data_IF_715823796100
#
_entry.id   IF_715823796100
#
_cell.length_a   1.000
_cell.length_b   1.000
_cell.length_c   1.000
_cell.angle_alpha   90.00
_cell.angle_beta   90.00
_cell.angle_gamma   90.00
#
_symmetry.space_group_name_H-M   'P 1'
#
loop_
_entity.id
_entity.type
_entity.pdbx_description
1 polymer ?
#
# COMPACT_ATOMS: atom_id res chain seq x y z
N UNK A 1 -32.24 0.08 8.85
CA UNK A 1 -31.86 0.20 7.33
C UNK A 1 -30.16 0.34 6.72
N UNK A 2 -29.83 1.28 7.32
CA UNK A 2 -28.64 2.25 6.92
C UNK A 2 -27.50 1.19 7.33
N UNK A 3 -27.58 0.93 8.35
CA UNK A 3 -26.22 0.11 9.03
C UNK A 3 -25.71 -0.95 8.48
N UNK A 4 -27.03 -1.46 7.83
CA UNK A 4 -26.61 -2.99 6.85
C UNK A 4 -26.31 -2.70 5.58
N UNK A 5 -26.85 -1.44 5.11
CA UNK A 5 -26.16 -0.79 3.63
C UNK A 5 -24.60 -0.36 4.06
N UNK A 6 -24.12 0.07 4.91
CA UNK A 6 -22.78 0.37 5.34
C UNK A 6 -22.22 -0.61 5.86
N UNK A 7 -22.33 -1.66 6.50
CA UNK A 7 -21.47 -2.71 6.68
C UNK A 7 -21.32 -4.18 4.84
N UNK A 8 -22.58 -3.82 4.29
CA UNK A 8 -22.74 -4.16 3.04
C UNK A 8 -21.31 -3.28 2.20
N UNK A 9 -21.27 -2.34 1.93
CA UNK A 9 -20.24 -0.91 1.61
C UNK A 9 -18.43 -1.39 2.10
N UNK A 10 -19.07 -1.48 3.53
CA UNK A 10 -17.42 -2.03 3.89
C UNK A 10 -16.85 -3.02 3.64
N UNK A 11 -17.42 -4.24 3.72
CA UNK A 11 -16.90 -5.48 2.70
C UNK A 11 -16.64 -5.24 1.40
N UNK A 12 -17.26 -4.71 0.79
CA UNK A 12 -16.64 -4.23 -0.80
C UNK A 12 -15.44 -3.43 -0.56
N UNK A 13 -15.51 -1.99 0.29
CA UNK A 13 -14.31 -1.65 0.53
C UNK A 13 -13.01 -2.41 1.25
N UNK A 14 -13.53 -3.42 2.01
CA UNK A 14 -12.63 -4.64 2.61
C UNK A 14 -11.67 -5.26 1.30
N UNK A 15 -12.73 -5.26 0.16
CA UNK A 15 -12.49 -6.56 -0.57
C UNK A 15 -11.67 -5.70 -2.00
N UNK A 16 -11.89 -4.50 -1.89
CA UNK A 16 -11.17 -3.90 -2.98
C UNK A 16 -9.89 -3.21 -2.52
N UNK A 17 -9.55 -2.72 -1.08
CA UNK A 17 -8.14 -2.62 -0.55
C UNK A 17 -7.01 -3.83 -0.26
N UNK A 18 -7.96 -4.71 0.24
CA UNK A 18 -7.42 -6.33 0.25
C UNK A 18 -7.06 -6.70 -1.32
N UNK A 19 -7.15 -6.55 -2.16
CA UNK A 19 -6.79 -6.67 -3.23
C UNK A 19 -5.76 -5.80 -4.08
N UNK A 20 -6.10 -4.38 -4.10
CA UNK A 20 -5.49 -3.37 -4.92
C UNK A 20 -4.36 -3.00 -3.91
N UNK A 21 -3.95 -2.66 -2.62
CA UNK A 21 -3.14 -2.25 -2.01
C UNK A 21 -1.43 -3.60 -2.07
N UNK A 22 -1.69 -4.63 -2.25
CA UNK A 22 -0.35 -5.55 -2.61
C UNK A 22 -0.14 -5.66 -4.00
N UNK A 23 -1.49 -5.36 -5.24
CA UNK A 23 -1.39 -5.43 -6.84
C UNK A 23 -0.70 -3.84 -6.91
N UNK A 24 0.28 -3.62 -7.84
CA UNK A 24 0.75 -2.51 -7.71
C UNK A 24 -0.09 -1.94 -8.99
N UNK A 25 -1.62 -1.36 -8.80
CA UNK A 25 -2.77 -1.38 -9.59
C UNK A 25 -3.49 -0.08 -9.19
N UNK A 26 -3.21 0.52 -7.62
CA UNK A 26 -3.49 1.43 -6.79
C UNK A 26 -4.92 1.75 -6.25
N UNK A 27 -5.57 1.31 -5.07
CA UNK A 27 -6.35 1.14 -3.94
C UNK A 27 -6.88 2.78 -4.62
N UNK A 28 -6.11 3.88 -4.53
CA UNK A 28 -6.68 4.80 -4.32
C UNK A 28 -7.44 5.48 -5.68
N UNK A 29 -7.05 4.82 -6.63
CA UNK A 29 -7.86 4.95 -8.53
C UNK A 29 -9.13 4.09 -8.18
N UNK A 30 -8.81 3.09 -7.46
CA UNK A 30 -10.12 1.96 -7.12
C UNK A 30 -11.39 2.36 -6.01
N UNK A 31 -11.02 3.36 -5.16
CA UNK A 31 -11.43 3.60 -4.22
C UNK A 31 -12.14 5.18 -4.81
N UNK A 32 -11.67 5.90 -5.27
CA UNK A 32 -12.73 7.08 -6.22
C UNK A 32 -13.50 6.44 -7.12
N UNK A 33 -13.34 5.52 -8.13
CA UNK A 33 -14.87 5.08 -8.29
C UNK A 33 -15.72 4.48 -7.28
N UNK A 34 -15.03 3.78 -6.94
CA UNK A 34 -16.30 3.35 -5.98
C UNK A 34 -17.06 3.83 -4.72
N UNK A 35 -16.15 5.06 -4.82
CA UNK A 35 -17.46 6.48 -4.17
C UNK A 35 -18.60 7.15 -4.64
N UNK A 36 -18.39 6.92 -6.23
CA UNK A 36 -19.45 7.50 -6.90
C UNK A 36 -20.52 6.41 -6.63
N UNK A 37 -20.68 5.10 -6.71
CA UNK A 37 -21.84 4.11 -6.39
C UNK A 37 -22.05 3.58 -5.01
N UNK A 38 -20.90 3.85 -4.06
CA UNK A 38 -20.93 2.95 -3.06
C UNK A 38 -20.50 4.62 -1.81
N UNK A 39 -21.80 5.18 -1.77
CA UNK A 39 -22.19 6.39 -0.29
C UNK A 39 -22.41 6.24 0.45
N UNK A 40 -21.60 6.26 1.69
CA UNK A 40 -21.76 5.50 3.09
C UNK A 40 -22.32 6.90 3.97
N UNK A 41 -23.14 6.36 4.78
CA UNK A 41 -24.05 7.30 5.65
C UNK A 41 -23.23 8.18 6.57
N UNK A 42 -21.94 7.94 6.75
CA UNK A 42 -21.05 8.41 7.99
C UNK A 42 -20.41 9.91 7.45
N UNK A 43 -19.57 10.54 8.28
CA UNK A 43 -18.90 12.13 8.13
C UNK A 43 -18.23 11.67 7.15
N UNK A 44 -18.22 12.66 6.42
CA UNK A 44 -16.84 12.94 5.77
C UNK A 44 -15.41 12.53 6.65
N UNK A 45 -15.12 13.05 7.63
CA UNK A 45 -14.35 12.93 8.23
C UNK A 45 -14.00 11.63 8.83
N UNK A 46 -14.62 10.82 9.08
CA UNK A 46 -14.73 9.76 9.76
C UNK A 46 -14.33 8.70 7.94
N UNK A 47 -14.81 8.71 6.55
CA UNK A 47 -14.30 8.22 5.72
C UNK A 47 -13.51 8.38 5.33
N UNK A 48 -12.66 9.70 5.50
CA UNK A 48 -11.31 9.78 5.02
C UNK A 48 -10.21 8.73 5.57
N UNK A 49 -10.43 9.10 7.29
CA UNK A 49 -10.29 8.24 8.26
C UNK A 49 -9.90 6.71 7.98
N UNK A 50 -11.39 6.19 7.86
CA UNK A 50 -11.65 4.62 7.31
C UNK A 50 -11.01 3.94 6.51
N UNK A 51 -10.75 4.68 5.51
CA UNK A 51 -9.84 4.45 4.10
C UNK A 51 -8.42 4.16 4.47
N UNK A 52 -8.14 5.32 5.68
CA UNK A 52 -6.77 4.75 5.53
C UNK A 52 -6.44 3.64 7.12
N UNK A 53 -7.25 3.53 7.70
CA UNK A 53 -7.49 2.28 8.53
C UNK A 53 -7.55 0.99 8.29
N UNK A 54 -8.62 0.61 7.40
CA UNK A 54 -8.52 -0.26 6.71
C UNK A 54 -7.84 -1.15 6.36
N UNK A 55 -6.83 -0.60 6.51
CA UNK A 55 -5.36 -0.69 5.87
C UNK A 55 -4.69 -1.64 6.91
N UNK A 56 -4.60 -1.56 7.96
CA UNK A 56 -3.83 -2.19 9.07
C UNK A 56 -4.76 -3.52 8.73
N UNK A 57 -6.00 -3.96 8.96
CA UNK A 57 -6.12 -5.83 8.04
C UNK A 57 -5.33 -5.93 7.01
N UNK A 58 -5.53 -5.27 5.85
CA UNK A 58 -3.97 -5.80 5.13
C UNK A 58 -2.95 -5.85 5.69
N UNK A 59 -2.40 -4.81 6.15
CA UNK A 59 -0.96 -4.97 6.73
C UNK A 59 -0.59 -6.80 8.02
N UNK A 60 -2.10 -6.57 8.72
CA UNK A 60 -2.00 -7.89 9.59
C UNK A 60 -1.95 -9.12 8.76
N UNK A 61 -2.77 -9.56 7.73
CA UNK A 61 -2.28 -10.35 6.62
C UNK A 61 -0.39 -10.48 6.22
N UNK A 62 -0.08 -9.59 6.06
CA UNK A 62 1.75 -9.56 5.83
C UNK A 62 2.14 -10.05 7.30
N UNK A 63 1.77 -9.68 8.24
CA UNK A 63 2.39 -9.96 9.42
C UNK A 63 2.21 -11.45 9.78
N UNK A 64 1.52 -11.95 9.64
CA UNK A 64 1.04 -13.50 9.67
C UNK A 64 1.56 -14.36 8.65
N UNK A 65 1.19 -13.76 7.69
CA UNK A 65 1.77 -14.63 6.48
C UNK A 65 3.50 -14.84 6.75
N UNK A 66 4.30 -13.60 7.00
CA UNK A 66 5.31 -13.68 6.65
C UNK A 66 5.85 -13.53 8.62
N UNK A 67 5.46 -14.32 9.40
CA UNK A 67 5.80 -13.92 10.73
C UNK A 67 6.87 -14.35 11.34
N UNK A 68 7.37 -15.90 10.47
CA UNK A 68 8.59 -16.33 10.81
C UNK A 68 9.87 -15.70 10.29
N UNK A 69 9.71 -15.03 9.21
CA UNK A 69 10.43 -14.05 8.90
C UNK A 69 10.63 -12.29 9.30
N UNK A 70 9.78 -12.36 10.45
CA UNK A 70 9.71 -10.90 10.43
C UNK A 70 10.40 -10.84 11.80
N UNK A 71 9.71 -11.62 12.80
CA UNK A 71 10.14 -12.32 14.28
C UNK A 71 11.78 -11.62 14.56
N UNK A 72 12.13 -10.80 15.07
CA UNK A 72 13.98 -10.56 15.30
C UNK A 72 14.29 -11.69 16.34
N UNK A 73 13.12 -12.05 17.63
CA UNK A 73 13.36 -12.65 18.42
C UNK A 73 13.63 -14.47 18.51
N UNK A 74 14.70 -15.13 19.71
CA UNK A 74 15.00 -16.76 18.95
C UNK A 74 15.22 -16.76 20.78
N UNK A 75 15.06 -18.25 21.14
CA UNK A 75 15.47 -18.33 22.49
C UNK A 75 17.00 -18.32 22.70
N UNK A 76 17.39 -19.33 21.76
CA UNK A 76 19.33 -19.02 21.10
C UNK A 76 19.80 -18.92 19.83
N UNK A 77 20.26 -18.15 19.46
CA UNK A 77 20.75 -18.26 18.15
C UNK A 77 22.03 -19.00 17.59
N UNK A 78 22.77 -19.79 19.02
CA UNK A 78 23.81 -20.80 18.61
C UNK A 78 24.98 -19.85 18.76
N UNK A 79 24.89 -18.72 18.34
CA UNK A 79 25.97 -17.85 18.24
C UNK A 79 26.78 -16.86 18.97
N UNK A 80 26.24 -15.92 19.52
CA UNK A 80 26.39 -14.93 20.77
C UNK A 80 25.94 -15.24 22.02
N UNK A 81 26.54 -14.93 23.17
CA UNK A 81 26.63 -14.62 24.49
C UNK A 81 25.63 -13.56 24.89
N UNK A 82 25.33 -13.44 26.25
CA UNK A 82 24.53 -12.52 26.79
C UNK A 82 22.94 -12.27 25.86
N UNK A 83 22.42 -10.74 25.51
CA UNK A 83 21.32 -10.77 25.45
C UNK A 83 21.00 -10.88 23.75
N UNK A 84 22.55 -10.39 23.38
CA UNK A 84 22.72 -10.82 21.97
C UNK A 84 22.01 -12.54 21.24
N UNK A 85 22.45 -13.14 22.52
CA UNK A 85 21.79 -14.82 21.73
C UNK A 85 20.79 -15.12 21.16
N UNK A 86 19.22 -13.98 22.04
CA UNK A 86 18.16 -13.80 21.86
C UNK A 86 17.83 -13.22 20.59
N UNK A 87 18.59 -12.57 19.54
CA UNK A 87 18.17 -12.04 18.76
C UNK A 87 18.98 -12.89 17.66
N UNK A 88 17.95 -12.52 16.18
CA UNK A 88 17.98 -13.21 15.50
C UNK A 88 18.41 -12.49 14.16
N UNK A 89 20.12 -11.67 13.89
CA UNK A 89 20.62 -10.68 13.76
C UNK A 89 20.10 -10.66 12.49
N UNK A 90 20.06 -11.64 10.95
CA UNK A 90 19.71 -11.35 9.73
C UNK A 90 18.22 -10.75 9.72
N UNK A 91 17.34 -11.16 10.68
CA UNK A 91 16.47 -10.24 10.38
C UNK A 91 16.01 -9.18 11.28
N UNK A 92 16.96 -8.54 12.30
CA UNK A 92 17.23 -7.94 12.48
C UNK A 92 17.88 -6.06 11.61
N UNK A 93 18.80 -6.51 10.86
CA UNK A 93 19.37 -6.44 9.69
C UNK A 93 18.28 -6.01 8.57
N UNK A 94 17.42 -6.89 8.74
CA UNK A 94 16.69 -6.60 7.84
C UNK A 94 15.37 -5.28 8.11
N UNK A 95 14.99 -4.89 9.55
CA UNK A 95 13.82 -4.23 9.87
C UNK A 95 14.57 -2.83 10.28
N UNK A 96 16.34 -2.36 9.94
CA UNK A 96 16.81 -1.44 9.77
C UNK A 96 17.05 -1.11 8.41
N UNK A 97 16.70 -1.87 7.79
CA UNK A 97 16.75 -1.43 5.76
C UNK A 97 15.57 -0.81 5.88
N UNK A 98 14.01 -1.69 6.34
CA UNK A 98 13.15 -1.17 6.34
C UNK A 98 12.79 0.19 7.17
N UNK A 99 13.69 0.28 7.95
CA UNK A 99 13.22 1.73 8.76
C UNK A 99 14.10 2.64 8.27
N UNK A 100 15.40 2.14 6.92
CA UNK A 100 15.93 3.49 6.27
C UNK A 100 14.96 3.45 4.79
N UNK A 101 14.61 2.48 4.83
CA UNK A 101 13.76 3.28 3.34
C UNK A 101 12.08 3.92 3.84
N UNK A 102 11.83 3.63 5.26
CA UNK A 102 10.93 4.63 5.75
C UNK A 102 10.99 6.16 5.82
N UNK A 103 12.11 6.62 5.92
CA UNK A 103 12.80 7.61 6.11
C UNK A 103 12.29 8.92 5.45
N UNK A 104 12.77 8.49 4.14
CA UNK A 104 12.05 9.65 2.93
C UNK A 104 10.84 10.19 2.94
N UNK A 105 10.16 8.86 3.02
CA UNK A 105 8.45 9.22 2.84
C UNK A 105 7.76 9.78 3.80
N UNK A 106 8.75 9.20 5.05
CA UNK A 106 7.86 9.82 6.64
C UNK A 106 8.17 11.65 6.52
N UNK A 107 9.77 11.85 6.29
CA UNK A 107 10.14 13.36 6.59
C UNK A 107 9.20 13.91 5.13
N UNK A 108 9.24 13.95 4.27
CA UNK A 108 8.29 14.47 3.40
C UNK A 108 6.79 13.99 3.59
N UNK A 109 6.04 13.00 3.74
CA UNK A 109 5.08 13.24 4.13
C UNK A 109 4.79 14.03 5.22
N UNK A 110 4.80 14.15 6.48
CA UNK A 110 5.02 14.76 7.52
C UNK A 110 5.03 16.22 7.19
N UNK A 111 5.91 16.61 6.64
CA UNK A 111 6.27 18.08 5.65
C UNK A 111 5.15 18.49 5.05
N UNK A 112 4.13 17.79 4.44
CA UNK A 112 3.87 17.72 2.93
C UNK A 112 2.26 17.58 2.65
N UNK A 113 2.21 16.21 3.86
CA UNK A 113 0.52 15.94 3.22
C UNK A 113 -0.37 17.00 2.94
N UNK A 114 -0.91 18.02 3.91
CA UNK A 114 -2.00 18.58 3.25
C UNK A 114 -1.40 20.09 2.26
N UNK A 115 -0.54 19.66 2.02
CA UNK A 115 -0.24 20.65 1.03
C UNK A 115 -0.51 19.77 -0.36
N UNK A 116 -0.13 18.34 -0.05
CA UNK A 116 -0.31 17.37 -1.13
C UNK A 116 -2.14 17.07 -1.54
N UNK A 117 -2.46 16.86 -0.30
CA UNK A 117 -3.94 16.49 -0.32
C UNK A 117 -5.13 17.58 -0.82
N UNK A 118 -4.32 18.85 -0.85
CA UNK A 118 -5.04 19.66 -1.40
C UNK A 118 -4.77 20.46 -2.65
N UNK A 119 -3.48 19.96 -3.03
CA UNK A 119 -3.27 20.19 -5.13
C UNK A 119 -3.29 18.85 -5.63
N UNK A 120 -3.42 17.87 -5.17
CA UNK A 120 -3.13 16.38 -5.55
C UNK A 120 -4.54 15.29 -5.57
N UNK A 121 -5.01 15.51 -4.62
CA UNK A 121 -6.06 14.81 -4.21
C UNK A 121 -7.04 14.81 -5.24
N UNK A 122 -7.13 14.69 -6.43
CA UNK A 122 -8.64 14.92 -7.77
C UNK A 122 -7.95 13.80 -8.55
N UNK A 123 -9.27 13.99 -9.35
CA UNK A 123 -9.62 12.18 -10.11
C UNK A 123 -8.47 12.31 -11.24
N UNK A 124 -8.29 13.73 -11.92
CA UNK A 124 -7.51 14.43 -12.78
C UNK A 124 -6.34 13.44 -12.72
N UNK A 125 -5.40 14.31 -11.77
CA UNK A 125 -3.94 13.75 -10.89
C UNK A 125 -3.79 11.97 -10.60
N UNK A 126 -4.86 11.52 -10.02
CA UNK A 126 -5.21 10.04 -10.14
C UNK A 126 -4.65 9.31 -11.38
N UNK A 127 -5.77 9.67 -12.00
CA UNK A 127 -5.75 9.20 -13.66
C UNK A 127 -4.22 9.00 -14.60
N UNK A 128 -3.61 10.61 -14.35
CA UNK A 128 -2.17 10.73 -15.16
C UNK A 128 -1.50 9.65 -13.90
N UNK A 129 -1.48 10.03 -13.07
CA UNK A 129 -0.26 9.09 -12.03
C UNK A 129 -0.68 7.27 -12.53
N UNK A 130 -1.91 6.93 -12.71
CA UNK A 130 -2.25 5.50 -13.42
C UNK A 130 -1.94 5.13 -14.84
N UNK A 131 -1.80 6.19 -15.27
CA UNK A 131 -1.10 6.09 -16.57
C UNK A 131 0.01 6.06 -16.89
N UNK A 132 0.65 6.98 -16.62
CA UNK A 132 2.09 7.51 -16.33
C UNK A 132 3.04 5.83 -15.68
N UNK A 133 2.28 5.39 -14.59
CA UNK A 133 3.14 4.26 -13.94
C UNK A 133 2.64 3.13 -14.33
N UNK A 134 1.46 2.99 -15.29
CA UNK A 134 1.51 2.24 -16.29
C UNK A 134 2.07 1.82 -17.16
N UNK A 135 2.25 2.40 -17.47
CA UNK A 135 3.50 3.39 -18.97
C UNK A 135 4.76 2.74 -18.54
N UNK A 136 5.07 3.45 -17.29
CA UNK A 136 6.65 2.70 -16.52
C UNK A 136 6.55 1.33 -16.06
N UNK A 137 5.34 0.49 -15.85
CA UNK A 137 6.02 -0.61 -15.71
C UNK A 137 6.12 -1.86 -16.79
N UNK A 138 5.28 -1.34 -17.90
CA UNK A 138 5.83 -1.54 -19.61
C UNK A 138 7.10 -1.12 -20.27
N UNK A 139 7.49 0.11 -19.81
CA UNK A 139 8.85 0.20 -20.23
C UNK A 139 10.03 -0.26 -19.35
N UNK A 140 9.91 -0.56 -18.43
CA UNK A 140 10.89 -1.26 -17.48
C UNK A 140 11.05 -2.55 -17.52
N UNK A 141 9.30 -3.46 -18.04
CA UNK A 141 9.33 -5.12 -18.12
C UNK A 141 10.08 -4.92 -19.65
N UNK A 142 9.99 -4.19 -20.96
CA UNK A 142 10.83 -4.68 -22.11
C UNK A 142 11.92 -4.64 -22.06
N UNK A 143 12.70 -4.20 -21.03
CA UNK A 143 14.08 -4.39 -20.80
C UNK A 143 14.64 -5.41 -20.25
N UNK A 144 15.22 -6.57 -20.61
CA UNK A 144 15.25 -7.69 -19.52
C UNK A 144 16.82 -7.14 -18.93
N UNK A 145 16.54 -7.40 -17.89
CA UNK A 145 17.89 -7.18 -16.80
C UNK A 145 17.96 -8.86 -16.06
N UNK A 146 19.19 -8.72 -15.60
CA UNK A 146 19.08 -9.88 -14.86
C UNK A 146 19.43 -9.39 -13.77
N UNK A 147 18.38 -10.21 -13.13
CA UNK A 147 18.48 -9.45 -10.96
C UNK A 147 19.68 -9.56 -10.53
N UNK A 148 20.63 -8.91 -9.60
CA UNK A 148 21.52 -8.71 -9.29
C UNK A 148 21.41 -9.12 -7.11
N UNK A 149 20.00 -8.63 -7.04
CA UNK A 149 19.46 -9.05 -5.63
C UNK A 149 18.25 -10.07 -5.53
N UNK A 150 18.38 -11.11 -5.52
CA UNK A 150 17.14 -12.19 -5.46
C UNK A 150 16.87 -12.71 -4.01
N UNK A 151 17.49 -12.34 -3.16
CA UNK A 151 17.30 -12.52 -1.78
C UNK A 151 16.96 -11.52 -0.72
N UNK A 152 16.01 -10.82 -0.06
CA UNK A 152 16.16 -9.89 1.31
C UNK A 152 17.24 -9.73 1.90
N UNK A 153 17.67 -10.94 2.43
CA UNK A 153 18.71 -10.42 2.65
C UNK A 153 20.15 -10.15 2.12
N UNK A 154 20.01 -9.86 0.96
CA UNK A 154 21.35 -9.50 -0.26
C UNK A 154 20.66 -8.12 -0.21
N UNK A 155 19.81 -7.40 -0.09
CA UNK A 155 19.80 -6.19 -0.25
C UNK A 155 20.83 -5.43 0.56
N UNK A 156 20.69 -3.64 0.28
CA UNK A 156 21.79 -3.14 0.77
C UNK A 156 21.25 -1.93 1.33
N UNK A 157 22.04 -1.45 2.40
CA UNK A 157 21.26 -0.06 2.57
C UNK A 157 20.97 1.03 1.29
N UNK A 158 21.73 1.46 0.56
CA UNK A 158 21.84 1.67 -0.49
C UNK A 158 20.44 1.39 -0.97
N UNK A 159 20.12 0.50 -1.38
CA UNK A 159 19.07 -0.12 -1.80
C UNK A 159 17.82 0.03 -1.71
N UNK A 160 18.06 -0.02 -0.27
CA UNK A 160 16.82 0.21 0.77
C UNK A 160 16.20 2.11 0.15
N UNK A 161 17.32 2.85 0.65
CA UNK A 161 17.10 4.02 0.85
C UNK A 161 16.78 4.06 -0.52
N UNK A 162 16.75 4.11 -1.51
CA UNK A 162 16.70 4.32 -3.03
C UNK A 162 15.03 3.53 -3.46
N UNK A 163 14.81 2.34 -3.05
CA UNK A 163 13.39 2.21 -2.73
C UNK A 163 12.27 3.16 -1.90
N UNK A 164 12.73 3.50 -0.52
CA UNK A 164 12.11 4.60 0.10
C UNK A 164 12.48 6.19 -0.35
N UNK A 165 13.55 6.44 -1.57
CA UNK A 165 13.05 7.24 -2.16
C UNK A 165 11.74 6.99 -3.97
N UNK A 166 12.10 6.33 -3.70
CA UNK A 166 10.88 5.98 -4.65
C UNK A 166 9.81 5.90 -4.62
N UNK A 167 9.63 5.66 -3.01
CA UNK A 167 7.81 5.39 -2.06
C UNK A 167 7.47 6.80 -2.03
N UNK A 168 8.39 8.61 -2.12
CA UNK A 168 7.94 9.59 -1.84
C UNK A 168 7.40 9.82 -3.19
N UNK A 169 7.51 8.93 -4.35
CA UNK A 169 6.29 9.67 -5.18
C UNK A 169 5.12 8.87 -5.10
N UNK A 170 4.73 7.80 -3.85
CA UNK A 170 3.53 7.31 -3.75
C UNK A 170 2.51 8.41 -2.93
N UNK A 171 3.34 9.61 -2.09
CA UNK A 171 2.81 10.61 -1.87
C UNK A 171 1.55 10.66 -2.96
N UNK A 172 1.66 11.13 -4.07
CA UNK A 172 1.01 11.57 -4.78
C UNK A 172 -0.07 10.92 -5.66
N UNK A 173 -1.36 11.06 -5.18
CA UNK A 173 -2.43 10.31 -5.04
C UNK A 173 -2.73 9.20 -6.56
N UNK A 174 -3.28 8.00 -6.76
CA UNK A 174 -2.86 7.54 -8.02
C UNK A 174 -1.90 6.70 -7.76
N UNK A 175 -0.62 6.86 -7.57
CA UNK A 175 0.87 6.62 -7.88
C UNK A 175 0.84 5.13 -7.97
N UNK A 176 0.09 5.00 -6.31
CA UNK A 176 0.67 3.41 -5.78
C UNK A 176 1.49 3.01 -5.12
N UNK A 177 1.73 3.01 -3.82
CA UNK A 177 2.82 3.30 -2.51
C UNK A 177 3.69 1.49 -3.48
N UNK A 178 2.80 0.50 -3.58
CA UNK A 178 3.31 -0.82 -4.06
C UNK A 178 4.01 -0.64 -5.58
N UNK A 179 3.47 -0.25 -6.43
CA UNK A 179 3.73 0.03 -7.22
C UNK A 179 5.08 0.96 -7.89
N UNK A 180 5.20 1.95 -6.86
CA UNK A 180 5.95 2.66 -6.68
C UNK A 180 7.60 2.22 -6.85
N UNK A 181 7.71 1.55 -5.00
CA UNK A 181 8.59 0.52 -4.60
C UNK A 181 8.81 -0.63 -5.12
N UNK A 182 8.22 -1.47 -5.82
CA UNK A 182 8.84 -2.25 -6.56
C UNK A 182 9.22 -1.94 -7.73
N UNK A 183 9.26 -0.66 -8.51
CA UNK A 183 9.56 0.15 -9.72
C UNK A 183 10.71 0.55 -9.30
N UNK A 184 10.87 0.98 -7.95
CA UNK A 184 12.01 1.44 -7.49
C UNK A 184 13.16 0.19 -7.39
N UNK A 185 12.57 -1.07 -6.60
CA UNK A 185 13.06 -1.91 -6.36
C UNK A 185 13.66 -2.81 -7.65
N UNK A 186 13.08 -2.79 -8.56
CA UNK A 186 13.60 -3.05 -9.89
C UNK A 186 14.70 -2.58 -10.55
N UNK A 187 14.81 -1.29 -10.79
CA UNK A 187 15.63 -0.18 -11.35
C UNK A 187 16.88 -0.29 -10.44
N UNK A 188 16.47 -0.88 -8.87
CA UNK A 188 18.07 -0.89 -8.12
C UNK A 188 18.39 -2.57 -8.52
N UNK A 189 18.30 -2.87 -9.43
CA UNK A 189 18.48 -4.52 -9.43
C UNK A 189 17.71 -5.88 -8.66
N UNK A 190 16.58 -5.41 -7.90
CA UNK A 190 15.99 -6.81 -7.32
C UNK A 190 15.14 -7.51 -8.54
N UNK A 191 15.23 -8.82 -8.03
CA UNK A 191 14.57 -9.57 -8.77
C UNK A 191 12.64 -9.61 -8.81
N UNK A 192 11.67 -9.26 -9.30
CA UNK A 192 10.39 -9.13 -9.33
C UNK A 192 9.92 -9.55 -7.40
N UNK A 193 10.24 -10.68 -7.33
CA UNK A 193 10.04 -11.68 -6.18
C UNK A 193 10.66 -11.00 -4.88
N UNK A 194 12.04 -10.26 -5.12
CA UNK A 194 12.76 -9.87 -3.88
C UNK A 194 11.73 -8.14 -3.96
N UNK A 195 11.57 -7.49 -4.73
CA UNK A 195 11.10 -6.38 -5.03
C UNK A 195 9.54 -6.32 -4.44
N UNK A 196 8.84 -7.12 -4.30
CA UNK A 196 7.10 -6.68 -3.85
C UNK A 196 7.46 -7.44 -2.18
N UNK A 197 8.58 -8.34 -2.04
CA UNK A 197 8.61 -9.46 -0.87
C UNK A 197 8.77 -8.26 0.14
N UNK A 198 9.92 -7.24 -0.44
CA UNK A 198 10.71 -5.93 0.29
C UNK A 198 9.47 -5.07 0.16
N UNK A 199 8.88 -4.51 -0.30
CA UNK A 199 7.49 -3.57 -0.88
C UNK A 199 6.38 -4.14 0.32
N UNK A 200 6.26 -5.56 0.81
CA UNK A 200 4.93 -5.97 1.89
C UNK A 200 5.65 -5.48 3.23
N UNK A 201 6.93 -5.54 3.42
CA UNK A 201 7.41 -5.49 4.47
C UNK A 201 7.52 -4.06 5.02
N UNK A 202 8.10 -3.19 3.66
CA UNK A 202 8.08 -1.86 3.90
C UNK A 202 6.47 -1.03 4.45
N UNK A 203 6.16 -1.74 3.75
CA UNK A 203 4.34 -1.39 3.68
C UNK A 203 4.09 -1.48 5.49
N UNK A 204 4.76 -2.47 6.27
CA UNK A 204 3.75 -2.50 7.95
C UNK A 204 4.23 -0.92 8.24
N UNK A 205 5.37 -0.61 8.88
CA UNK A 205 5.63 0.49 9.47
C UNK A 205 5.14 1.56 8.93
N UNK A 206 4.96 1.68 7.30
CA UNK A 206 4.50 2.93 6.48
C UNK A 206 2.93 3.28 6.99
N UNK A 207 2.31 1.62 6.26
CA UNK A 207 0.73 2.05 6.50
C UNK A 207 0.26 2.29 8.11
N UNK A 208 0.87 1.20 9.30
CA UNK A 208 0.58 1.23 10.58
C UNK A 208 1.52 3.30 11.06
N UNK A 209 2.20 3.64 10.79
CA UNK A 209 2.15 4.79 10.94
C UNK A 209 1.11 5.82 10.23
N UNK A 210 0.89 5.92 8.90
CA UNK A 210 0.06 6.49 8.40
C UNK A 210 -1.52 6.82 9.10
N UNK A 211 -2.34 5.38 9.38
CA UNK A 211 -2.91 4.95 9.95
C UNK A 211 -3.39 5.15 11.79
N UNK A 212 -2.18 5.61 11.72
CA UNK A 212 -2.07 5.79 13.27
C UNK A 212 -2.08 7.68 13.33
N UNK A 213 -1.31 8.33 12.44
CA UNK A 213 -1.63 9.51 12.20
C UNK A 213 -3.23 10.04 11.80
N UNK A 214 -3.70 9.44 10.93
CA UNK A 214 -5.07 9.38 10.51
C UNK A 214 -5.80 9.48 11.74
N UNK A 215 -5.64 8.44 12.69
CA UNK A 215 -6.86 8.14 13.75
C UNK A 215 -6.43 9.47 14.86
N UNK A 216 -5.51 9.70 15.18
CA UNK A 216 -5.17 10.65 15.66
C UNK A 216 -5.49 12.29 15.32
N UNK A 217 -5.61 12.48 14.00
CA UNK A 217 -5.96 13.69 13.59
C UNK A 217 -7.70 13.61 13.79
N UNK A 218 -8.53 12.51 13.69
CA UNK A 218 -9.76 12.29 13.86
C UNK A 218 -10.15 12.65 15.12
N UNK A 219 -9.63 11.94 16.26
CA UNK A 219 -10.11 12.23 17.69
C UNK A 219 -9.52 13.78 17.71
N UNK A 220 -8.21 14.30 17.67
CA UNK A 220 -7.88 15.20 18.27
C UNK A 220 -8.74 16.29 17.45
N UNK A 221 -9.53 16.35 16.53
CA UNK A 221 -11.09 17.18 15.68
C UNK A 221 -11.94 17.03 16.06
N UNK A 222 -12.14 16.07 17.29
CA UNK A 222 -13.25 15.80 18.14
C UNK A 222 -14.65 14.57 17.61
N UNK A 223 -13.71 13.79 16.91
CA UNK A 223 -14.47 12.69 16.02
C UNK A 223 -14.61 11.99 17.35
N UNK A 224 -15.92 11.37 17.00
CA UNK A 224 -16.22 10.38 18.30
C UNK A 224 -16.87 9.00 17.58
N UNK A 225 -16.30 7.60 17.53
CA UNK A 225 -17.16 6.70 17.15
C UNK A 225 -18.48 6.59 17.56
N UNK A 226 -19.13 5.96 17.24
CA UNK A 226 -20.64 5.38 16.71
C UNK A 226 -20.15 3.98 16.85
N UNK A 227 -21.10 3.12 17.24
CA UNK A 227 -21.35 1.83 17.20
C UNK A 227 -21.41 1.34 15.77
N UNK A 228 -22.07 2.14 14.66
CA UNK A 228 -22.10 1.80 13.58
C UNK A 228 -20.43 1.91 12.64
N UNK A 229 -20.08 3.33 12.81
CA UNK A 229 -18.53 3.29 12.52
C UNK A 229 -17.39 2.21 13.20
N UNK A 230 -17.65 1.89 14.06
CA UNK A 230 -16.43 0.79 14.60
C UNK A 230 -16.50 -0.51 14.08
N UNK A 231 -18.05 -1.34 13.59
CA UNK A 231 -18.88 -1.76 13.18
C UNK A 231 -18.26 -2.04 11.75
N UNK A 232 -18.11 -0.61 11.32
CA UNK A 232 -17.60 -0.88 9.68
C UNK A 232 -15.97 -0.77 9.50
N UNK A 233 -15.43 0.16 10.36
CA UNK A 233 -14.40 -0.66 10.58
C UNK A 233 -13.96 -2.24 10.80
N UNK A 234 -14.30 -2.66 11.62
CA UNK A 234 -14.32 -4.07 11.97
C UNK A 234 -14.29 -4.98 10.72
N UNK A 235 -15.02 -5.00 10.50
CA UNK A 235 -15.57 -5.60 8.93
C UNK A 235 -14.92 -5.23 8.27
N UNK A 236 -14.37 -4.20 7.51
CA UNK A 236 -13.59 -3.23 6.58
C UNK A 236 -11.99 -4.03 6.71
N UNK A 237 -11.45 -4.16 8.22
CA UNK A 237 -10.12 -4.56 8.55
C UNK A 237 -10.40 -6.38 8.10
N UNK A 238 -11.51 -6.80 8.48
CA UNK A 238 -11.62 -7.94 8.45
C UNK A 238 -11.31 -8.84 7.39
N UNK A 239 -12.07 -8.06 6.20
CA UNK A 239 -12.55 -8.38 5.02
C UNK A 239 -10.74 -8.04 4.20
N UNK A 240 -10.80 -6.89 4.32
CA UNK A 240 -9.14 -6.59 3.58
C UNK A 240 -8.04 -7.95 4.28
N UNK A 241 -8.27 -7.87 5.63
CA UNK A 241 -7.07 -9.64 5.83
C UNK A 241 -7.08 -10.86 5.23
N UNK A 242 -8.29 -10.50 5.22
CA UNK A 242 -8.88 -12.17 4.21
C UNK A 242 -8.42 -12.20 2.83
N UNK A 243 -8.62 -11.54 2.18
CA UNK A 243 -8.76 -10.47 0.64
C UNK A 243 -7.25 -10.52 0.52
N UNK A 244 -6.25 -9.82 1.24
CA UNK A 244 -5.07 -9.67 1.04
C UNK A 244 -4.54 -10.76 1.33
N UNK A 245 -4.24 -11.81 2.16
CA UNK A 245 -3.54 -13.32 2.26
C UNK A 245 -3.54 -13.82 0.94
N UNK A 246 -4.91 -13.80 0.14
CA UNK A 246 -5.01 -14.38 -0.80
C UNK A 246 -4.42 -13.70 -2.14
N UNK A 247 -4.43 -12.09 -2.09
CA UNK A 247 -3.80 -11.20 -3.10
C UNK A 247 -2.60 -11.18 -3.07
N UNK A 248 -2.11 -11.59 -1.99
CA UNK A 248 -0.16 -11.77 -1.72
C UNK A 248 0.38 -12.96 -1.88
N UNK A 249 -0.74 -13.93 -2.10
CA UNK A 249 -0.04 -15.19 -2.23
C UNK A 249 0.23 -15.37 -3.76
N UNK A 250 -1.18 -14.61 -4.62
CA UNK A 250 -1.72 -14.53 -6.05
C UNK A 250 -0.67 -13.79 -6.98
N UNK A 251 -0.12 -12.84 -6.38
CA UNK A 251 0.86 -12.15 -6.76
C UNK A 251 2.37 -12.44 -6.18
N UNK A 252 2.60 -13.13 -5.47
CA UNK A 252 4.12 -13.93 -5.28
C UNK A 252 4.06 -15.38 -6.39
N UNK A 253 3.16 -15.78 -6.53
CA UNK A 253 3.06 -16.42 -7.28
C UNK A 253 2.96 -16.19 -8.98
N UNK A 254 2.34 -15.49 -9.02
CA UNK A 254 2.30 -14.72 -10.60
C UNK A 254 3.66 -14.00 -10.74
N UNK A 255 4.64 -13.52 -9.79
CA UNK A 255 6.08 -12.59 -10.14
C UNK A 255 6.77 -13.56 -10.60
N UNK A 256 6.80 -15.41 -10.53
CA UNK A 256 7.95 -15.75 -10.74
C UNK A 256 7.80 -16.47 -11.93
N UNK A 257 6.56 -16.00 -12.77
CA UNK A 257 6.32 -16.70 -14.07
C UNK A 257 6.09 -15.76 -15.06
N UNK A 258 5.50 -14.50 -14.78
CA UNK A 258 5.11 -13.23 -15.56
C UNK A 258 5.59 -12.09 -14.84
N UNK A 259 5.70 -11.13 -16.19
CA UNK A 259 5.66 -9.38 -15.82
C UNK A 259 5.53 -9.06 -15.37
N UNK A 260 5.57 -7.60 -14.78
CA UNK A 260 4.24 -6.95 -14.02
C UNK A 260 3.48 -5.87 -15.20
N UNK A 261 3.57 -6.55 -16.63
CA UNK A 261 2.99 -5.90 -18.30
C UNK A 261 1.65 -5.84 -17.98
N UNK A 262 0.98 -6.77 -17.28
CA UNK A 262 -0.42 -6.79 -17.00
C UNK A 262 -1.38 -5.72 -16.34
N UNK A 263 -0.56 -5.54 -15.37
CA UNK A 263 -0.78 -4.93 -13.94
C UNK A 263 -0.64 -3.45 -14.73
N UNK A 264 0.55 -3.24 -15.79
CA UNK A 264 0.88 -1.84 -16.21
C UNK A 264 -0.11 -1.31 -17.17
N UNK A 265 -0.90 -2.12 -18.28
CA UNK A 265 -1.96 -2.31 -19.02
C UNK A 265 -3.24 -2.17 -18.32
N UNK A 266 -3.53 -3.06 -17.21
CA UNK A 266 -4.67 -2.38 -16.14
C UNK A 266 -4.97 -1.14 -15.40
N UNK A 267 -3.34 -0.76 -15.77
CA UNK A 267 -3.44 1.14 -14.50
C UNK A 267 -3.74 1.85 -16.01
N UNK A 268 -3.31 1.67 -17.21
CA UNK A 268 -3.28 2.37 -18.17
C UNK A 268 -4.98 2.39 -18.22
N UNK A 269 -5.86 1.00 -18.29
CA UNK A 269 -7.48 1.37 -18.87
C UNK A 269 -7.69 1.82 -17.49
N UNK A 270 -7.89 1.47 -16.61
CA UNK A 270 -8.41 2.22 -15.07
C UNK A 270 -8.25 3.44 -14.91
N UNK A 271 -6.70 4.20 -15.64
CA UNK A 271 -6.63 5.42 -15.28
C UNK A 271 -7.44 6.35 -16.70
N UNK A 272 -7.25 5.23 -17.71
CA UNK A 272 -8.68 5.84 -18.85
C UNK A 272 -10.03 6.26 -18.31
N UNK A 273 -10.60 4.99 -17.47
CA UNK A 273 -11.90 4.76 -17.14
C UNK A 273 -12.67 6.14 -15.92
N UNK A 274 -10.75 6.41 -15.21
CA UNK A 274 -11.52 7.50 -14.36
C UNK A 274 -11.57 8.74 -14.57
N UNK A 275 -10.58 9.33 -16.05
CA UNK A 275 -10.82 10.29 -16.76
C UNK A 275 -11.95 10.23 -17.27
N UNK A 276 -12.71 9.47 -18.02
CA UNK A 276 -13.63 9.16 -18.51
C UNK A 276 -15.06 9.89 -17.53
N UNK A 277 -15.34 9.27 -16.42
CA UNK A 277 -16.14 9.27 -15.25
C UNK A 277 -15.88 10.49 -14.61
N UNK A 278 -15.00 11.33 -14.19
CA UNK A 278 -14.95 12.88 -14.39
C UNK A 278 -15.24 13.51 -15.27
N UNK A 279 -14.89 13.05 -16.68
CA UNK A 279 -14.93 14.08 -17.71
C UNK A 279 -17.10 14.13 -17.84
N UNK A 280 -17.29 13.35 -17.68
CA UNK A 280 -18.90 12.84 -17.86
C UNK A 280 -19.16 13.74 -16.67
N UNK A 281 -18.56 13.56 -15.72
CA UNK A 281 -19.61 14.34 -14.34
C UNK A 281 -19.29 15.82 -14.55
N UNK A 282 -18.01 16.33 -15.13
CA UNK A 282 -18.01 18.17 -15.29
C UNK A 282 -18.41 18.81 -16.53
N UNK A 283 -18.95 17.51 -17.29
CA UNK A 283 -19.18 18.44 -18.92
C UNK A 283 -20.69 17.89 -19.25
N UNK A 284 -21.43 16.77 -18.80
CA UNK A 284 -22.68 16.04 -19.23
C UNK A 284 -23.68 16.10 -18.00
N UNK A 285 -23.00 15.90 -16.62
CA UNK A 285 -23.78 16.20 -15.10
C UNK A 285 -24.21 17.37 -14.48
N UNK A 286 -22.81 18.32 -14.72
CA UNK A 286 -22.99 19.55 -14.05
C UNK A 286 -23.64 20.39 -14.79
#
# INVERSE_FOLDING_TARGET
MDLFFDLLRSVIYGVIEGITEWLPISSTGHMILAEQVLKFSFSAEFMEMFRVVIQLGAILAVVVMYFKKLWPFCVDNGRDSGLAKHVRWPVMRLWFKIIVACLPAAVLGLALDDWIDAHFYNSVVVAVMLIAYGIAFILIERRPRVPTTTKLSRITYRQALLVGAWQVLALIPGTSRSGSTIIGGLLCGMSRACASQFTFFLAIPVMAGASGLKLVKFLAGGGVFTVGEIGALLVGCIVAFVVSILAIRFLMDYVKKHTFTAFGWYRIALGIVVLGVWALQTFVLA
#
